data_IF_359086975486
#
_entry.id   IF_359086975486
#
_cell.length_a   1.000
_cell.length_b   1.000
_cell.length_c   1.000
_cell.angle_alpha   90.00
_cell.angle_beta   90.00
_cell.angle_gamma   90.00
#
_symmetry.space_group_name_H-M   'P 1'
#
loop_
_entity.id
_entity.type
_entity.pdbx_description
1 polymer ?
#
# COMPACT_ATOMS: atom_id res chain seq x y z
N UNK A 1 35.15 -33.80 -33.45
CA UNK A 1 35.85 -33.17 -33.97
C UNK A 1 35.08 -32.02 -34.73
N UNK A 2 35.74 -30.77 -34.47
CA UNK A 2 34.84 -29.37 -35.23
C UNK A 2 33.47 -28.67 -34.55
N UNK A 3 33.66 -28.16 -34.30
CA UNK A 3 34.51 -26.55 -33.66
C UNK A 3 33.19 -25.32 -34.02
N UNK A 4 33.59 -24.50 -33.02
CA UNK A 4 33.11 -22.99 -33.28
C UNK A 4 31.47 -22.52 -34.07
N UNK A 5 31.26 -21.41 -33.20
CA UNK A 5 31.94 -20.05 -32.80
C UNK A 5 30.77 -19.27 -31.87
N UNK A 6 31.58 -18.55 -31.41
CA UNK A 6 30.84 -17.67 -30.02
C UNK A 6 30.60 -16.37 -31.31
N UNK A 7 29.63 -15.82 -30.83
CA UNK A 7 29.86 -13.87 -31.26
C UNK A 7 29.09 -13.55 -30.81
N UNK A 8 30.25 -12.41 -29.42
CA UNK A 8 29.60 -11.33 -28.77
C UNK A 8 28.70 -10.14 -29.34
N UNK A 9 27.73 -10.20 -28.91
CA UNK A 9 27.12 -8.42 -29.36
C UNK A 9 27.25 -7.25 -28.40
N UNK A 10 28.12 -6.77 -28.54
CA UNK A 10 28.66 -5.65 -28.02
C UNK A 10 27.44 -3.98 -27.82
N UNK A 11 27.12 -4.00 -26.44
CA UNK A 11 26.55 -2.76 -26.04
C UNK A 11 27.21 -1.48 -26.81
N UNK A 12 26.05 -0.99 -27.26
CA UNK A 12 26.50 0.87 -27.29
C UNK A 12 25.21 1.88 -26.56
N UNK A 13 25.59 2.55 -25.62
CA UNK A 13 24.89 3.55 -25.37
C UNK A 13 24.93 4.98 -25.51
N UNK A 14 23.76 5.41 -25.80
CA UNK A 14 23.34 6.99 -25.47
C UNK A 14 24.14 7.90 -27.03
N UNK A 15 23.17 8.72 -27.33
CA UNK A 15 23.00 10.06 -26.86
C UNK A 15 21.96 11.05 -28.20
N UNK A 16 20.62 11.50 -27.73
CA UNK A 16 20.31 12.70 -28.29
C UNK A 16 18.50 12.40 -28.70
N UNK A 17 17.69 13.47 -28.38
CA UNK A 17 17.66 14.52 -27.59
C UNK A 17 16.20 14.77 -27.36
N UNK A 18 16.24 15.01 -26.03
CA UNK A 18 14.17 15.56 -26.34
C UNK A 18 14.84 17.01 -26.42
N UNK A 19 13.64 17.54 -27.33
CA UNK A 19 13.30 18.91 -27.27
C UNK A 19 11.80 19.08 -26.43
N UNK A 20 11.69 19.68 -25.81
CA UNK A 20 10.20 20.64 -25.00
C UNK A 20 10.79 22.29 -24.50
N UNK A 21 10.40 23.00 -25.43
CA UNK A 21 10.74 24.72 -24.97
C UNK A 21 9.59 24.72 -23.83
N UNK A 22 9.86 25.06 -23.04
CA UNK A 22 8.84 25.86 -21.50
C UNK A 22 9.14 27.54 -21.78
N UNK A 23 8.37 28.15 -21.94
CA UNK A 23 8.27 30.43 -21.90
C UNK A 23 8.12 30.14 -20.61
N UNK A 24 8.58 31.54 -20.10
CA UNK A 24 8.86 31.60 -18.85
C UNK A 24 7.28 32.92 -18.53
N UNK A 25 7.03 32.96 -17.06
CA UNK A 25 5.64 33.38 -16.64
C UNK A 25 5.21 33.33 -15.46
N UNK A 26 5.97 32.99 -14.50
CA UNK A 26 5.22 33.33 -13.06
C UNK A 26 5.37 34.36 -12.49
N UNK A 27 4.40 35.14 -12.44
CA UNK A 27 3.93 36.16 -12.00
C UNK A 27 3.92 36.46 -10.36
N UNK A 28 4.49 36.87 -10.14
CA UNK A 28 4.72 37.42 -8.26
C UNK A 28 3.03 37.53 -7.74
N UNK A 29 3.08 37.07 -6.65
CA UNK A 29 1.99 37.00 -5.56
C UNK A 29 2.70 38.83 -5.39
N UNK A 30 1.60 39.56 -4.72
CA UNK A 30 1.12 40.84 -4.67
C UNK A 30 0.53 40.57 -3.57
N UNK A 31 0.15 41.15 -2.33
CA UNK A 31 -0.43 40.93 -1.79
C UNK A 31 -0.91 42.61 -1.24
N UNK A 32 -2.01 43.39 -0.93
CA UNK A 32 -2.57 44.42 -0.58
C UNK A 32 -3.76 45.14 -0.70
N UNK A 33 -4.74 44.99 -0.03
CA UNK A 33 -5.86 46.01 -0.03
C UNK A 33 -7.36 45.67 0.80
N UNK A 34 -7.13 46.20 1.50
CA UNK A 34 -8.33 46.48 2.38
C UNK A 34 -10.07 47.05 1.80
N UNK A 35 -10.89 46.15 1.64
CA UNK A 35 -12.25 46.74 1.94
C UNK A 35 -13.42 46.67 2.70
N UNK A 36 -13.96 47.33 4.17
CA UNK A 36 -14.83 47.18 4.42
C UNK A 36 -16.13 47.39 4.06
N UNK A 37 -17.45 46.66 4.02
CA UNK A 37 -18.51 47.33 3.55
C UNK A 37 -19.26 46.06 4.91
N UNK A 38 -19.97 46.87 6.07
CA UNK A 38 -20.99 46.40 6.90
C UNK A 38 -22.53 46.01 6.40
N UNK A 39 -22.76 44.51 6.96
CA UNK A 39 -23.89 43.90 7.15
C UNK A 39 -25.48 44.70 6.68
N UNK A 40 -26.31 43.53 6.42
CA UNK A 40 -27.27 42.58 7.37
C UNK A 40 -28.18 41.96 6.77
N UNK A 41 -28.32 40.81 7.54
CA UNK A 41 -28.88 39.48 7.12
C UNK A 41 -28.16 38.66 7.93
N UNK A 42 -29.09 38.40 9.10
CA UNK A 42 -28.99 36.97 9.63
C UNK A 42 -30.55 36.18 10.11
N UNK A 43 -31.06 34.80 10.53
CA UNK A 43 -30.21 33.75 10.46
C UNK A 43 -30.57 32.57 10.36
N UNK A 44 -29.94 31.46 9.76
CA UNK A 44 -30.03 29.84 10.43
C UNK A 44 -28.85 29.23 9.72
N UNK A 45 -28.85 27.89 10.37
CA UNK A 45 -28.36 26.64 9.89
C UNK A 45 -26.89 26.30 9.13
N UNK A 46 -26.47 26.24 10.79
CA UNK A 46 -24.45 25.86 11.29
C UNK A 46 -24.79 24.28 10.51
N UNK A 47 -23.99 24.18 9.79
CA UNK A 47 -23.62 22.87 8.77
C UNK A 47 -21.93 23.18 8.77
N UNK A 48 -20.94 23.14 10.34
CA UNK A 48 -19.86 22.99 10.01
C UNK A 48 -19.47 21.52 9.81
N UNK A 49 -17.97 21.61 8.61
CA UNK A 49 -17.72 20.25 8.22
C UNK A 49 -17.54 19.34 9.48
N UNK A 50 -18.16 18.13 9.75
CA UNK A 50 -17.81 17.40 10.66
C UNK A 50 -16.60 16.91 11.00
N UNK A 51 -15.98 17.62 12.10
CA UNK A 51 -15.18 17.20 12.77
C UNK A 51 -14.88 16.14 13.01
N UNK A 52 -13.94 15.11 12.75
CA UNK A 52 -13.19 14.62 13.50
C UNK A 52 -13.47 14.12 14.79
N UNK A 53 -14.32 12.74 14.80
CA UNK A 53 -14.38 12.35 16.72
C UNK A 53 -13.17 12.09 16.86
N UNK A 54 -12.39 12.93 17.69
CA UNK A 54 -11.31 12.41 18.01
C UNK A 54 -12.03 11.43 19.48
N UNK A 55 -11.53 10.85 19.47
CA UNK A 55 -11.55 9.46 20.70
C UNK A 55 -10.52 9.67 21.30
N UNK A 56 -11.27 10.21 22.59
CA UNK A 56 -10.44 10.42 24.06
C UNK A 56 -10.24 9.13 24.96
N UNK A 57 -9.67 8.30 24.84
CA UNK A 57 -8.93 6.97 25.63
C UNK A 57 -8.22 6.00 25.24
N UNK A 58 -7.34 5.69 26.18
CA UNK A 58 -6.29 4.82 25.88
C UNK A 58 -6.46 3.72 24.79
N UNK A 59 -6.93 3.50 23.65
CA UNK A 59 -6.49 2.99 22.32
C UNK A 59 -5.64 3.16 21.54
N UNK A 60 -4.99 2.34 20.94
CA UNK A 60 -4.46 2.45 19.64
C UNK A 60 -5.35 3.42 18.64
N UNK A 61 -4.42 5.27 18.01
CA UNK A 61 -4.51 5.73 17.86
C UNK A 61 -4.47 5.50 16.01
N UNK A 62 -5.30 5.32 15.39
CA UNK A 62 -5.33 4.99 13.43
C UNK A 62 -4.82 6.20 13.18
N UNK A 63 -3.75 6.53 12.37
CA UNK A 63 -3.08 7.51 11.63
C UNK A 63 -4.06 7.13 10.35
N UNK A 64 -3.49 6.39 9.97
CA UNK A 64 -4.03 6.66 8.08
C UNK A 64 -5.57 5.20 8.24
N UNK A 65 -6.22 5.61 7.05
CA UNK A 65 -7.29 5.06 6.87
C UNK A 65 -7.04 4.06 6.08
N UNK A 66 -8.58 2.83 6.29
CA UNK A 66 -7.72 1.48 5.61
C UNK A 66 -7.23 1.52 4.11
N UNK A 67 -7.99 2.39 3.41
CA UNK A 67 -7.17 2.64 1.81
C UNK A 67 -5.77 3.08 1.67
N UNK A 68 -5.79 4.34 3.02
CA UNK A 68 -4.17 4.56 2.74
C UNK A 68 -3.42 3.51 3.85
N UNK A 69 -3.99 2.34 4.53
CA UNK A 69 -3.46 1.76 4.76
C UNK A 69 -2.86 0.48 3.76
N UNK A 70 -3.78 0.38 2.80
CA UNK A 70 -3.91 -0.58 1.82
C UNK A 70 -2.34 -0.21 0.84
N UNK A 71 -2.94 1.24 0.71
CA UNK A 71 -1.73 1.78 -0.50
C UNK A 71 -0.53 1.98 0.43
N UNK A 72 0.17 1.76 1.19
CA UNK A 72 1.12 2.37 1.91
C UNK A 72 2.27 1.22 2.26
N UNK A 73 0.85 0.78 2.96
CA UNK A 73 1.91 -1.03 3.31
C UNK A 73 1.17 -2.23 3.13
N UNK A 74 0.23 -2.65 2.71
CA UNK A 74 -0.40 -3.85 2.58
C UNK A 74 0.22 -4.19 0.93
N UNK A 75 -0.39 -3.36 0.12
CA UNK A 75 -0.03 -3.26 -1.63
C UNK A 75 1.17 -3.96 -1.93
N UNK A 76 2.24 -2.48 -1.64
CA UNK A 76 4.01 -2.92 -1.47
C UNK A 76 4.59 -3.87 -1.09
N UNK A 77 4.22 -4.57 0.28
CA UNK A 77 4.56 -5.76 0.96
C UNK A 77 4.08 -7.15 0.41
N UNK A 78 2.43 -6.80 -0.64
CA UNK A 78 1.98 -8.16 -0.87
C UNK A 78 2.76 -8.52 -2.00
N UNK A 79 2.98 -7.49 -2.73
CA UNK A 79 3.79 -7.43 -4.44
C UNK A 79 4.83 -8.14 -4.30
N UNK A 80 6.22 -7.67 -2.68
CA UNK A 80 7.07 -8.60 -2.47
C UNK A 80 7.11 -9.99 -2.20
N UNK A 81 5.82 -10.12 -1.69
CA UNK A 81 5.43 -11.56 -1.35
C UNK A 81 5.41 -12.14 -2.21
N UNK A 82 4.57 -11.70 -3.50
CA UNK A 82 3.97 -12.06 -4.45
C UNK A 82 5.10 -12.90 -5.84
N UNK A 83 5.48 -11.84 -5.78
CA UNK A 83 7.26 -11.50 -6.75
C UNK A 83 7.97 -12.77 -6.19
N UNK A 84 8.29 -12.81 -4.77
CA UNK A 84 9.07 -13.69 -4.31
C UNK A 84 8.65 -15.40 -4.42
N UNK A 85 7.02 -15.12 -4.82
CA UNK A 85 6.48 -16.71 -4.29
C UNK A 85 6.30 -17.08 -6.32
N UNK A 86 6.12 -16.67 -7.22
CA UNK A 86 6.74 -16.39 -7.99
C UNK A 86 8.09 -16.76 -8.54
N UNK A 87 9.21 -16.30 -8.26
CA UNK A 87 10.44 -16.43 -8.22
C UNK A 87 11.19 -16.11 -7.01
N UNK A 88 11.54 -17.65 -6.25
CA UNK A 88 12.24 -17.31 -5.26
C UNK A 88 13.62 -16.85 -4.61
N UNK A 89 13.66 -16.13 -4.06
CA UNK A 89 14.57 -15.17 -3.94
C UNK A 89 16.26 -16.63 -4.10
N UNK A 90 17.28 -16.11 -4.30
CA UNK A 90 18.64 -17.22 -4.91
C UNK A 90 19.44 -16.51 -3.37
N UNK A 91 19.40 -15.53 -2.72
CA UNK A 91 20.25 -15.43 -1.54
C UNK A 91 19.44 -14.57 -0.31
N UNK A 92 20.52 -14.90 1.27
CA UNK A 92 20.48 -14.81 2.02
C UNK A 92 19.94 -13.39 2.75
N UNK A 93 20.18 -12.44 1.80
CA UNK A 93 19.78 -10.87 1.81
C UNK A 93 18.35 -11.10 1.53
N UNK A 94 18.59 -11.28 -0.08
CA UNK A 94 17.22 -11.17 -0.85
C UNK A 94 15.98 -12.46 0.21
N UNK A 95 16.20 -13.34 0.71
CA UNK A 95 15.29 -13.85 1.48
C UNK A 95 14.98 -12.97 2.71
N UNK A 96 15.82 -12.17 3.18
CA UNK A 96 15.73 -11.37 4.64
C UNK A 96 14.82 -9.85 4.02
N UNK A 97 15.14 -10.08 3.15
CA UNK A 97 14.21 -8.59 1.95
C UNK A 97 12.81 -9.17 2.57
N UNK A 98 12.30 -10.19 1.83
CA UNK A 98 11.10 -10.66 1.36
C UNK A 98 10.42 -10.68 2.83
N UNK A 99 10.87 -10.97 4.29
CA UNK A 99 10.65 -11.38 5.28
C UNK A 99 10.17 -10.30 5.96
N UNK A 100 11.03 -9.22 5.62
CA UNK A 100 10.63 -7.52 6.25
C UNK A 100 9.52 -7.28 5.56
N UNK A 101 8.94 -7.42 4.40
CA UNK A 101 7.93 -7.33 3.89
C UNK A 101 6.95 -8.27 4.13
N UNK A 102 6.85 -9.59 4.76
CA UNK A 102 5.91 -10.51 4.90
C UNK A 102 5.49 -9.80 6.38
N UNK A 103 6.39 -9.45 7.05
CA UNK A 103 6.60 -9.12 8.74
C UNK A 103 5.35 -7.73 8.83
N UNK A 104 5.36 -6.71 7.55
CA UNK A 104 4.53 -5.38 7.24
C UNK A 104 3.38 -6.30 7.05
N UNK A 105 3.49 -7.01 6.07
CA UNK A 105 1.94 -7.36 5.61
C UNK A 105 1.07 -8.17 7.42
N UNK A 106 2.00 -9.06 7.81
CA UNK A 106 1.15 -9.36 8.72
C UNK A 106 0.87 -8.40 9.95
N UNK A 107 1.62 -7.44 9.93
CA UNK A 107 1.04 -6.58 11.04
C UNK A 107 0.02 -5.13 10.41
N UNK A 108 0.25 -4.99 9.63
CA UNK A 108 -0.95 -4.51 8.38
C UNK A 108 -2.42 -5.49 8.81
N UNK A 109 -2.42 -6.36 8.80
CA UNK A 109 -3.22 -7.45 8.78
C UNK A 109 -4.26 -7.08 10.53
N UNK A 110 -2.92 -6.97 11.53
CA UNK A 110 -3.35 -6.28 12.92
C UNK A 110 -3.75 -4.80 12.60
N UNK A 111 -3.55 -4.42 11.94
CA UNK A 111 -3.66 -2.37 11.82
C UNK A 111 -4.94 -1.96 11.28
N UNK A 112 -5.91 -3.41 10.53
CA UNK A 112 -7.15 -3.29 9.93
C UNK A 112 -8.41 -3.37 11.16
N UNK A 113 -7.46 -4.19 11.91
CA UNK A 113 -8.56 -3.98 13.46
C UNK A 113 -8.68 -3.65 14.40
N UNK A 114 -7.71 -2.43 14.09
CA UNK A 114 -7.61 -1.25 14.94
C UNK A 114 -8.58 0.32 14.68
N UNK A 115 -9.15 0.81 16.05
CA UNK A 115 -9.83 2.47 15.49
C UNK A 115 -10.54 2.19 14.89
N UNK A 116 -10.83 3.31 13.58
CA UNK A 116 -12.04 3.78 12.76
C UNK A 116 -11.95 3.22 11.59
N UNK A 117 -11.00 1.86 11.31
CA UNK A 117 -10.74 1.53 9.96
C UNK A 117 -11.98 -0.06 10.38
N UNK A 118 -12.87 -0.49 11.41
CA UNK A 118 -13.51 -1.34 11.35
C UNK A 118 -14.81 -1.12 11.25
N UNK A 119 -15.39 -0.92 10.11
CA UNK A 119 -16.57 -0.98 9.83
C UNK A 119 -17.80 -1.85 10.43
N UNK A 120 -17.32 -3.22 10.90
CA UNK A 120 -17.75 -4.22 11.70
C UNK A 120 -17.25 -5.43 12.20
N UNK A 121 -18.01 -5.72 13.56
CA UNK A 121 -16.77 -6.50 14.34
C UNK A 121 -17.12 -8.13 13.83
N UNK A 122 -17.90 -8.27 12.51
CA UNK A 122 -17.93 -9.79 12.26
C UNK A 122 -17.03 -10.00 11.72
N UNK A 123 -17.35 -10.26 10.35
CA UNK A 123 -16.96 -10.33 9.19
C UNK A 123 -15.18 -10.07 8.80
N UNK A 124 -15.37 -8.32 9.05
CA UNK A 124 -14.13 -7.89 9.04
C UNK A 124 -12.88 -8.28 9.85
N UNK A 125 -13.10 -8.32 11.16
CA UNK A 125 -12.32 -8.98 12.23
C UNK A 125 -11.89 -10.51 11.63
N UNK A 126 -12.91 -11.53 11.63
CA UNK A 126 -12.84 -12.63 10.96
C UNK A 126 -11.72 -12.66 9.83
N UNK A 127 -12.04 -11.88 8.55
CA UNK A 127 -10.81 -11.78 7.49
C UNK A 127 -9.94 -11.44 7.38
N UNK A 128 -9.42 -10.00 8.51
CA UNK A 128 -8.43 -9.74 9.10
C UNK A 128 -7.60 -10.35 9.92
N UNK A 129 -8.23 -11.37 10.58
CA UNK A 129 -7.36 -12.29 11.22
C UNK A 129 -6.87 -13.55 9.98
N UNK A 130 -7.61 -14.16 9.14
CA UNK A 130 -7.46 -14.58 8.13
C UNK A 130 -6.21 -14.23 7.19
N UNK A 131 -6.25 -13.18 7.01
CA UNK A 131 -4.89 -12.59 6.77
C UNK A 131 -3.74 -12.57 7.22
N UNK A 132 -3.91 -12.22 8.52
CA UNK A 132 -2.70 -12.49 9.79
C UNK A 132 -2.43 -14.08 9.50
N UNK A 133 -3.34 -14.64 9.53
CA UNK A 133 -2.72 -16.10 9.65
C UNK A 133 -1.88 -16.39 7.92
N UNK A 134 -2.43 -16.08 7.09
CA UNK A 134 -2.24 -16.17 6.01
C UNK A 134 -0.74 -15.91 5.90
N UNK A 135 -0.31 -14.53 6.00
CA UNK A 135 0.87 -13.26 5.92
C UNK A 135 1.91 -14.64 7.08
N UNK A 136 1.35 -14.81 8.09
CA UNK A 136 2.35 -15.79 9.37
C UNK A 136 2.66 -16.88 8.52
N UNK A 137 2.36 -17.94 7.47
CA UNK A 137 2.56 -18.71 6.94
C UNK A 137 3.74 -18.39 5.30
N UNK A 138 3.36 -17.33 5.34
CA UNK A 138 4.33 -16.71 4.34
C UNK A 138 5.86 -16.51 5.01
N UNK A 139 5.82 -16.34 6.24
CA UNK A 139 6.72 -15.93 7.39
C UNK A 139 7.35 -16.91 7.29
N UNK A 140 6.58 -17.87 7.40
CA UNK A 140 7.35 -19.37 7.99
C UNK A 140 8.08 -19.99 6.48
N UNK A 141 7.26 -19.96 5.47
CA UNK A 141 8.09 -20.50 3.96
C UNK A 141 9.43 -19.94 4.20
N UNK A 142 9.50 -18.10 4.20
CA UNK A 142 10.52 -17.57 3.96
C UNK A 142 11.84 -17.78 4.80
N UNK A 143 11.51 -18.06 6.90
CA UNK A 143 12.18 -18.57 7.23
C UNK A 143 12.62 -20.28 6.79
N UNK A 144 11.95 -20.83 6.61
CA UNK A 144 12.61 -22.11 5.99
C UNK A 144 13.01 -22.18 4.44
N UNK A 145 13.60 -20.99 3.89
CA UNK A 145 14.10 -20.84 2.80
C UNK A 145 12.79 -21.89 1.45
N UNK A 146 11.83 -21.96 1.83
CA UNK A 146 10.98 -22.64 0.74
C UNK A 146 10.09 -22.36 -0.14
N UNK A 147 10.46 -22.36 -1.43
CA UNK A 147 9.93 -21.28 -2.81
C UNK A 147 8.60 -21.94 -3.08
N UNK A 148 8.67 -23.15 -2.93
CA UNK A 148 7.21 -23.92 -2.95
C UNK A 148 5.84 -23.88 -2.15
N UNK A 149 6.64 -23.65 -0.87
CA UNK A 149 5.60 -23.04 0.47
C UNK A 149 5.56 -21.56 0.12
N UNK A 150 6.39 -20.97 0.06
CA UNK A 150 6.44 -19.41 0.11
C UNK A 150 4.96 -19.22 -1.12
N UNK A 151 4.97 -20.04 -2.49
CA UNK A 151 4.07 -20.03 -3.40
C UNK A 151 3.27 -20.18 -2.70
N UNK A 152 2.10 -21.50 -2.16
CA UNK A 152 1.72 -21.63 -2.10
C UNK A 152 0.91 -20.94 -0.79
N UNK A 153 1.57 -20.27 0.29
CA UNK A 153 1.61 -19.44 1.02
C UNK A 153 0.55 -18.23 0.58
N UNK A 154 1.34 -17.73 -1.01
CA UNK A 154 1.09 -16.56 -1.54
C UNK A 154 -0.24 -16.43 -2.16
N UNK A 155 -0.61 -18.15 -2.73
CA UNK A 155 -1.69 -18.19 -2.92
C UNK A 155 -2.83 -18.23 -2.01
N UNK A 156 -2.50 -18.30 -0.83
CA UNK A 156 -3.41 -18.96 -0.01
C UNK A 156 -3.89 -16.82 0.80
N UNK A 157 -2.65 -15.87 0.90
CA UNK A 157 -3.24 -14.22 0.56
C UNK A 157 -3.35 -13.50 -0.06
N UNK A 158 -3.45 -14.55 -1.40
CA UNK A 158 -4.50 -13.95 -2.52
C UNK A 158 -6.35 -13.99 -2.36
N UNK A 159 -5.71 -15.18 -1.56
CA UNK A 159 -7.58 -15.56 -1.64
C UNK A 159 -8.06 -14.84 -0.77
N UNK A 160 -7.82 -14.60 0.70
CA UNK A 160 -7.95 -13.68 1.79
C UNK A 160 -8.34 -12.73 1.34
N UNK A 161 -7.42 -11.61 0.19
CA UNK A 161 -7.52 -10.48 -0.28
C UNK A 161 -8.70 -10.03 -1.08
N UNK A 162 -9.34 -11.65 -1.90
CA UNK A 162 -10.31 -11.60 -2.93
C UNK A 162 -11.57 -11.73 -1.90
N UNK A 163 -11.73 -12.66 -0.78
CA UNK A 163 -12.40 -12.92 0.05
C UNK A 163 -13.35 -11.54 0.60
N UNK A 164 -12.08 -10.44 1.26
CA UNK A 164 -12.45 -9.28 2.12
C UNK A 164 -12.70 -8.06 1.16
N UNK A 165 -11.98 -8.29 -0.23
CA UNK A 165 -12.74 -6.90 -1.22
C UNK A 165 -14.05 -7.28 -2.10
N UNK A 166 -14.04 -8.19 -1.77
CA UNK A 166 -15.41 -8.60 -2.85
C UNK A 166 -16.61 -7.82 -2.20
N UNK A 167 -16.57 -8.42 -0.57
CA UNK A 167 -17.54 -7.47 0.67
C UNK A 167 -17.10 -6.11 0.60
N UNK A 168 -16.17 -5.68 0.79
CA UNK A 168 -15.90 -4.30 1.49
C UNK A 168 -15.21 -3.16 0.31
N UNK A 169 -14.69 -3.71 -0.82
CA UNK A 169 -14.80 -2.58 -1.76
C UNK A 169 -15.25 -2.48 -2.56
N UNK A 170 -15.76 -1.39 -2.82
CA UNK A 170 -16.62 -0.60 -3.79
C UNK A 170 -15.95 -1.15 -5.32
N UNK A 171 -16.14 -1.83 -6.17
CA UNK A 171 -15.65 -2.24 -7.48
C UNK A 171 -16.28 -0.95 -8.15
N UNK A 172 -17.36 0.27 -8.22
CA UNK A 172 -17.68 1.22 -9.14
C UNK A 172 -17.26 2.47 -8.57
N UNK A 173 -16.02 2.84 -7.77
CA UNK A 173 -15.04 3.77 -7.47
C UNK A 173 -13.75 3.99 -7.76
#
# INVERSE_FOLDING_TARGET
>A
MRGRAIVAVVAMLASGGLGAGLPPGQARVQAQGAGQAQAQGQPQGQGQPQGQTQGSGDGVQSVASAKELMELLVIPASNAVFDAGAEPPMSDEAWAAVRRQAVILAESANLLMVGSRVPDQGDWMRMSRAQLDAALEVIRAVDARNGDALSAAGDAVYATCDSCHTKYMDKTR
#
